data_IF_852244216965
#
_entry.id   IF_852244216965
#
_cell.length_a   1.000
_cell.length_b   1.000
_cell.length_c   1.000
_cell.angle_alpha   90.00
_cell.angle_beta   90.00
_cell.angle_gamma   90.00
#
_symmetry.space_group_name_H-M   'P 1'
#
loop_
_entity.id
_entity.type
_entity.pdbx_description
1 polymer ?
#
# COMPACT_ATOMS: atom_id res chain seq x y z
N UNK A 1 53.78 23.49 -24.93
CA UNK A 1 53.70 22.57 -26.00
C UNK A 1 53.44 23.50 -27.53
N UNK A 2 54.34 24.75 -27.20
CA UNK A 2 53.64 25.72 -28.30
C UNK A 2 55.11 25.81 -29.47
N UNK A 3 56.18 25.38 -28.46
CA UNK A 3 57.13 26.06 -29.70
C UNK A 3 57.16 24.45 -31.05
N UNK A 4 57.41 25.18 -32.03
CA UNK A 4 57.42 24.34 -33.28
C UNK A 4 59.08 23.87 -33.66
N UNK A 5 59.39 22.79 -33.96
CA UNK A 5 60.53 22.26 -34.13
C UNK A 5 60.78 22.67 -35.80
N UNK A 6 61.44 23.23 -36.15
CA UNK A 6 61.66 23.99 -36.89
C UNK A 6 63.27 22.94 -37.37
N UNK A 7 63.25 22.51 -38.56
CA UNK A 7 63.94 21.19 -39.47
C UNK A 7 64.48 22.42 -40.46
N UNK A 8 65.81 22.82 -40.54
CA UNK A 8 66.65 23.08 -41.20
C UNK A 8 67.95 21.99 -41.43
N UNK A 9 68.38 21.78 -43.26
CA UNK A 9 69.56 21.02 -43.59
C UNK A 9 69.00 19.57 -43.51
N UNK A 10 70.51 19.19 -44.50
CA UNK A 10 70.59 17.70 -45.24
C UNK A 10 71.67 16.82 -44.62
N UNK A 11 71.54 16.46 -43.30
CA UNK A 11 72.09 15.35 -42.41
C UNK A 11 70.68 14.51 -41.25
N UNK A 12 71.77 13.62 -40.64
CA UNK A 12 70.89 13.19 -39.50
C UNK A 12 70.29 13.77 -38.48
N UNK A 13 70.58 15.13 -38.56
CA UNK A 13 69.95 16.20 -37.29
C UNK A 13 68.50 16.33 -37.65
N UNK A 14 68.53 16.46 -39.02
CA UNK A 14 67.27 16.70 -40.04
C UNK A 14 65.96 15.62 -39.64
N UNK A 15 66.55 13.93 -39.55
CA UNK A 15 65.69 13.08 -39.69
C UNK A 15 65.65 13.23 -37.78
N UNK A 16 66.55 13.14 -36.64
CA UNK A 16 66.18 13.28 -35.42
C UNK A 16 64.92 14.62 -35.13
N UNK A 17 65.52 16.42 -35.56
CA UNK A 17 64.14 16.98 -35.56
C UNK A 17 62.73 16.64 -36.21
N UNK A 18 62.71 16.03 -37.42
CA UNK A 18 61.74 15.25 -37.88
C UNK A 18 60.88 13.86 -36.83
N UNK A 19 61.70 13.27 -36.35
CA UNK A 19 60.79 12.55 -35.35
C UNK A 19 60.26 12.94 -34.10
N UNK A 20 60.95 14.26 -33.32
CA UNK A 20 60.98 14.93 -32.48
C UNK A 20 59.83 15.65 -33.02
N UNK A 21 59.31 16.31 -33.95
CA UNK A 21 58.20 17.23 -34.29
C UNK A 21 56.87 15.99 -34.55
N UNK A 22 57.03 14.58 -34.71
CA UNK A 22 55.71 13.83 -34.84
C UNK A 22 55.78 13.14 -33.60
N UNK A 23 57.13 13.59 -32.66
CA UNK A 23 56.69 12.84 -30.97
C UNK A 23 55.65 13.66 -30.63
N UNK A 24 56.28 15.49 -30.76
CA UNK A 24 55.28 16.38 -30.08
C UNK A 24 54.00 16.23 -30.57
N UNK A 25 53.76 16.01 -31.99
CA UNK A 25 52.36 16.04 -33.02
C UNK A 25 51.44 15.29 -31.71
N UNK A 26 52.04 14.16 -31.93
CA UNK A 26 51.82 12.48 -30.96
C UNK A 26 51.38 12.77 -30.21
N UNK A 27 51.87 13.43 -29.12
CA UNK A 27 51.79 14.11 -28.01
C UNK A 27 50.64 14.81 -27.49
N UNK A 28 50.41 15.87 -28.31
CA UNK A 28 49.59 16.97 -28.41
C UNK A 28 48.58 16.45 -28.88
N UNK A 29 48.27 15.56 -29.63
CA UNK A 29 46.89 15.03 -29.93
C UNK A 29 46.98 13.85 -28.80
N UNK A 30 47.07 13.42 -28.08
CA UNK A 30 47.09 12.14 -27.33
C UNK A 30 46.74 13.28 -26.09
N UNK A 31 47.25 14.00 -25.28
CA UNK A 31 46.75 15.70 -24.75
C UNK A 31 45.52 16.01 -24.98
N UNK A 32 45.24 16.32 -25.78
CA UNK A 32 43.86 16.87 -26.24
C UNK A 32 42.79 15.98 -26.78
N UNK A 33 42.95 15.01 -26.88
CA UNK A 33 41.94 13.51 -27.01
C UNK A 33 41.89 13.38 -25.13
N UNK A 34 42.86 13.62 -24.26
CA UNK A 34 42.54 13.24 -22.82
C UNK A 34 41.41 14.00 -22.62
N UNK A 35 42.37 15.56 -22.77
CA UNK A 35 41.18 16.82 -21.56
C UNK A 35 39.71 16.56 -22.71
N UNK A 36 39.54 16.18 -23.95
CA UNK A 36 38.17 16.04 -24.56
C UNK A 36 37.48 15.19 -23.46
N UNK A 37 38.06 13.39 -23.46
CA UNK A 37 37.25 12.96 -22.76
C UNK A 37 37.03 12.62 -21.20
N UNK A 38 37.59 14.10 -20.47
CA UNK A 38 37.94 14.18 -19.22
C UNK A 38 36.42 15.25 -19.18
N UNK A 39 36.74 16.08 -20.21
CA UNK A 39 35.27 17.06 -20.08
C UNK A 39 33.88 15.85 -20.54
N UNK A 40 33.85 15.41 -21.06
CA UNK A 40 32.72 14.20 -21.64
C UNK A 40 32.36 13.73 -20.07
N UNK A 41 33.36 13.05 -19.57
CA UNK A 41 33.35 12.61 -18.45
C UNK A 41 32.59 13.07 -16.77
N UNK A 42 33.24 14.57 -17.00
CA UNK A 42 32.94 15.19 -16.15
C UNK A 42 31.21 15.90 -16.57
N UNK A 43 31.03 16.32 -17.67
CA UNK A 43 29.08 16.21 -18.38
C UNK A 43 28.59 15.11 -17.66
N UNK A 44 28.60 13.65 -17.98
CA UNK A 44 27.94 12.40 -17.54
C UNK A 44 28.09 12.41 -16.45
N UNK A 45 28.95 12.72 -14.96
CA UNK A 45 29.00 12.63 -13.93
C UNK A 45 28.42 13.53 -13.25
N UNK A 46 28.34 14.49 -13.67
CA UNK A 46 27.11 15.82 -13.56
C UNK A 46 25.54 15.14 -13.57
N UNK A 47 25.43 14.53 -14.73
CA UNK A 47 24.20 14.21 -14.74
C UNK A 47 24.16 13.01 -14.05
N UNK A 48 24.51 12.00 -14.01
CA UNK A 48 24.50 11.06 -13.03
C UNK A 48 24.11 11.59 -11.61
N UNK A 49 25.15 12.51 -11.46
CA UNK A 49 24.78 12.72 -9.57
C UNK A 49 23.28 13.65 -9.62
N UNK A 50 22.67 14.80 -10.58
CA UNK A 50 21.51 15.10 -10.45
C UNK A 50 20.72 13.83 -10.64
N UNK A 51 20.66 12.73 -11.72
CA UNK A 51 19.77 12.00 -11.79
C UNK A 51 19.65 11.15 -10.45
N UNK A 52 20.79 10.29 -9.48
CA UNK A 52 20.64 10.07 -8.39
C UNK A 52 20.33 10.74 -7.11
N UNK A 53 20.15 12.10 -7.32
CA UNK A 53 19.63 13.23 -6.32
C UNK A 53 17.64 12.91 -7.10
N UNK A 54 17.38 13.36 -7.65
CA UNK A 54 15.76 12.82 -8.33
C UNK A 54 15.27 11.33 -7.52
N UNK A 55 16.30 10.53 -7.99
CA UNK A 55 16.29 8.78 -7.57
C UNK A 55 15.92 9.13 -6.08
N UNK A 56 17.13 10.05 -5.38
CA UNK A 56 16.92 9.83 -3.86
C UNK A 56 15.33 10.25 -3.13
N UNK A 57 15.31 11.40 -3.50
CA UNK A 57 13.86 12.20 -4.00
C UNK A 57 12.67 11.75 -3.86
N UNK A 58 12.17 10.30 -4.83
CA UNK A 58 11.18 9.36 -5.57
C UNK A 58 11.70 8.56 -4.45
N UNK A 59 12.61 8.42 -3.98
CA UNK A 59 12.77 7.17 -2.71
C UNK A 59 12.28 7.51 -1.98
N UNK A 60 12.72 8.72 -1.36
CA UNK A 60 12.00 9.14 0.55
C UNK A 60 10.48 9.44 -0.26
N UNK A 61 10.14 9.93 -0.80
CA UNK A 61 8.69 9.79 -1.19
C UNK A 61 7.84 8.73 -1.25
N UNK A 62 8.54 7.72 -1.74
CA UNK A 62 7.72 6.36 -2.20
C UNK A 62 7.77 5.46 -0.14
N UNK A 63 8.90 6.09 0.30
CA UNK A 63 9.28 5.64 1.79
C UNK A 63 7.86 6.31 2.22
N UNK A 64 7.78 7.32 2.77
CA UNK A 64 6.59 8.27 3.31
C UNK A 64 5.23 7.42 3.06
N UNK A 65 4.91 7.46 1.23
CA UNK A 65 3.58 6.70 0.96
C UNK A 65 3.78 5.32 1.72
N UNK A 66 4.42 4.37 1.97
CA UNK A 66 4.45 3.43 2.55
C UNK A 66 4.06 3.02 4.12
N UNK A 67 4.86 4.62 4.76
CA UNK A 67 4.63 4.54 5.83
C UNK A 67 2.96 5.27 6.16
N UNK A 68 2.25 5.81 5.65
CA UNK A 68 0.98 6.37 5.52
C UNK A 68 0.02 4.87 4.97
N UNK A 69 0.60 3.85 4.12
CA UNK A 69 -0.48 2.96 4.00
C UNK A 69 -0.16 2.00 4.93
N UNK A 70 0.89 2.11 5.63
CA UNK A 70 1.27 1.63 6.63
C UNK A 70 0.15 1.46 7.86
N UNK A 71 0.19 3.06 8.34
CA UNK A 71 -0.78 4.06 9.30
C UNK A 71 -2.28 3.45 9.06
N UNK A 72 -2.29 3.26 7.71
CA UNK A 72 -3.96 3.11 7.24
C UNK A 72 -4.73 1.48 7.10
N UNK A 73 -3.13 0.66 6.89
CA UNK A 73 -3.77 -0.51 7.15
C UNK A 73 -4.06 -1.13 8.93
N UNK A 74 -3.04 -0.07 9.81
CA UNK A 74 -3.36 -0.26 10.99
C UNK A 74 -4.81 0.08 11.22
N UNK A 75 -5.13 1.51 11.08
CA UNK A 75 -6.69 2.06 11.09
C UNK A 75 -7.93 1.24 10.94
N UNK A 76 -7.40 0.63 9.85
CA UNK A 76 -8.21 -0.82 8.84
C UNK A 76 -8.08 -1.51 10.02
N UNK A 77 -7.15 -2.35 10.17
CA UNK A 77 -7.16 -3.34 11.98
C UNK A 77 -7.97 -2.92 12.64
N UNK A 78 -8.06 -2.16 13.35
CA UNK A 78 -8.22 -1.35 14.11
C UNK A 78 -9.94 -1.47 14.19
N UNK A 79 -10.37 -0.63 13.33
CA UNK A 79 -11.85 -1.34 12.51
C UNK A 79 -12.69 -2.70 12.25
N UNK A 80 -11.53 -3.35 11.87
CA UNK A 80 -12.25 -4.87 11.42
C UNK A 80 -12.03 -5.33 13.11
N UNK A 81 -11.47 -5.38 14.03
CA UNK A 81 -10.93 -5.70 15.38
C UNK A 81 -12.64 -5.31 15.86
N UNK A 82 -12.53 -4.05 15.90
CA UNK A 82 -14.04 -3.02 16.65
C UNK A 82 -15.22 -3.87 16.11
N UNK A 83 -15.54 -4.11 14.40
CA UNK A 83 -16.43 -4.59 13.78
C UNK A 83 -16.55 -6.29 14.30
N UNK A 84 -15.46 -7.11 14.70
CA UNK A 84 -15.61 -7.99 15.39
C UNK A 84 -16.19 -8.19 16.72
N UNK A 85 -15.98 -7.21 17.29
CA UNK A 85 -16.61 -7.57 18.87
C UNK A 85 -18.29 -6.80 18.54
N UNK A 86 -18.32 -5.84 18.01
CA UNK A 86 -19.60 -5.62 17.92
C UNK A 86 -20.42 -6.75 17.13
N UNK A 87 -19.96 -7.59 16.66
CA UNK A 87 -20.51 -8.91 15.78
C UNK A 87 -20.82 -9.68 16.96
N UNK A 88 -19.49 -9.88 18.21
CA UNK A 88 -19.65 -10.91 19.64
C UNK A 88 -21.09 -10.31 20.32
N UNK A 89 -21.76 -8.75 20.77
CA UNK A 89 -22.51 -8.29 21.27
C UNK A 89 -23.73 -8.36 20.14
N UNK A 90 -23.87 -8.13 19.31
CA UNK A 90 -25.22 -8.40 18.04
C UNK A 90 -25.39 -10.18 18.24
N UNK A 91 -24.61 -10.56 18.34
CA UNK A 91 -24.74 -12.47 18.78
C UNK A 91 -25.62 -12.80 20.16
N UNK A 92 -25.11 -11.57 20.92
CA UNK A 92 -25.59 -12.14 22.33
C UNK A 92 -27.31 -11.20 22.26
N UNK A 93 -27.32 -10.27 21.74
CA UNK A 93 -28.46 -9.41 21.91
C UNK A 93 -29.54 -10.66 21.29
N UNK A 94 -29.03 -11.12 20.13
CA UNK A 94 -29.73 -12.23 19.52
C UNK A 94 -30.96 -13.08 20.30
N UNK A 95 -29.47 -13.69 20.59
CA UNK A 95 -29.73 -14.99 21.86
C UNK A 95 -30.66 -15.01 22.92
N UNK A 96 -30.47 -13.58 23.58
CA UNK A 96 -31.44 -13.14 24.81
C UNK A 96 -32.93 -12.61 23.87
N UNK A 97 -32.64 -12.39 22.74
CA UNK A 97 -33.82 -11.59 22.45
C UNK A 97 -35.09 -13.30 21.83
N UNK A 98 -34.39 -14.07 21.93
CA UNK A 98 -34.88 -15.63 21.23
C UNK A 98 -35.05 -16.34 22.30
N UNK A 99 -34.67 -16.09 23.67
CA UNK A 99 -34.87 -16.96 24.91
C UNK A 99 -36.36 -16.20 25.26
N UNK A 100 -35.71 -14.83 25.53
CA UNK A 100 -37.25 -14.02 25.73
C UNK A 100 -38.21 -14.44 25.14
N UNK A 101 -38.13 -14.50 23.70
CA UNK A 101 -39.43 -14.98 22.35
C UNK A 101 -39.93 -16.55 22.75
N UNK A 102 -38.84 -17.61 23.51
CA UNK A 102 -39.06 -18.79 23.79
C UNK A 102 -39.94 -18.52 25.18
N UNK A 103 -39.56 -17.67 25.77
CA UNK A 103 -40.17 -17.87 27.07
C UNK A 103 -41.91 -17.15 27.05
N UNK A 104 -41.82 -16.46 26.11
CA UNK A 104 -43.04 -15.45 25.94
C UNK A 104 -44.33 -16.79 25.14
N UNK A 105 -43.60 -17.46 24.00
CA UNK A 105 -44.39 -18.56 23.64
C UNK A 105 -45.10 -19.39 24.44
N UNK A 106 -44.08 -20.12 25.35
CA UNK A 106 -45.04 -20.63 27.05
C UNK A 106 -45.76 -19.99 27.44
N UNK A 107 -45.36 -18.69 27.58
CA UNK A 107 -47.47 -17.50 28.15
C UNK A 107 -48.01 -17.62 27.59
N UNK A 108 -47.80 -17.97 25.98
CA UNK A 108 -49.17 -17.89 25.22
C UNK A 108 -50.04 -19.28 25.36
N UNK A 109 -49.12 -20.17 25.08
CA UNK A 109 -49.62 -21.37 24.70
C UNK A 109 -50.24 -21.56 25.94
N UNK A 110 -50.05 -21.51 27.32
CA UNK A 110 -50.60 -21.29 28.77
C UNK A 110 -52.52 -20.78 28.63
N UNK A 111 -52.10 -19.34 28.01
CA UNK A 111 -53.33 -18.44 27.90
C UNK A 111 -54.06 -18.90 26.79
N UNK A 112 -53.73 -19.52 25.84
CA UNK A 112 -54.88 -20.55 24.80
C UNK A 112 -55.32 -21.69 25.50
N UNK A 113 -54.63 -22.61 26.39
CA UNK A 113 -55.38 -23.61 27.00
C UNK A 113 -56.42 -23.02 27.92
N UNK A 114 -55.80 -22.09 28.95
CA UNK A 114 -57.02 -21.49 29.77
C UNK A 114 -58.05 -20.93 29.19
N UNK A 115 -58.00 -19.96 27.85
CA UNK A 115 -59.02 -19.73 26.94
C UNK A 115 -60.28 -21.18 26.73
N UNK A 116 -59.52 -21.69 26.26
CA UNK A 116 -60.26 -23.08 25.58
C UNK A 116 -61.14 -23.71 26.79
N UNK A 117 -60.01 -23.87 28.19
CA UNK A 117 -60.59 -24.31 29.00
C UNK A 117 -62.42 -23.44 29.52
N UNK A 118 -62.08 -22.04 29.76
CA UNK A 118 -63.14 -21.29 30.19
C UNK A 118 -64.33 -21.77 28.66
N UNK A 119 -64.15 -21.57 27.99
CA UNK A 119 -64.72 -21.66 26.39
C UNK A 119 -65.46 -23.18 27.05
N UNK A 120 -65.28 -24.36 26.71
CA UNK A 120 -65.80 -25.58 27.21
C UNK A 120 -66.42 -25.74 28.83
N UNK A 121 -66.23 -24.88 30.05
CA UNK A 121 -66.67 -24.97 30.60
C UNK A 121 -68.18 -24.18 30.60
N UNK A 122 -67.93 -22.83 29.72
CA UNK A 122 -69.07 -21.66 29.27
C UNK A 122 -70.32 -23.13 28.71
N UNK A 123 -69.90 -23.69 27.58
CA UNK A 123 -70.59 -24.17 26.77
C UNK A 123 -71.21 -25.83 27.97
N UNK A 124 -70.30 -25.67 28.71
CA UNK A 124 -71.28 -26.99 30.02
C UNK A 124 -71.95 -26.15 30.28
N UNK A 125 -71.94 -25.11 31.03
CA UNK A 125 -73.30 -24.35 31.41
C UNK A 125 -74.23 -23.72 30.83
N UNK A 126 -74.07 -23.49 29.33
CA UNK A 126 -75.43 -23.69 28.20
C UNK A 126 -75.88 -24.70 28.33
N UNK A 127 -75.40 -25.58 28.09
CA UNK A 127 -75.92 -26.69 28.41
C UNK A 127 -77.49 -27.37 29.33
N UNK A 128 -76.81 -26.89 30.64
CA UNK A 128 -77.33 -27.29 31.53
C UNK A 128 -78.31 -26.17 31.49
N UNK A 129 -78.28 -24.86 31.59
CA UNK A 129 -79.48 -24.08 31.51
C UNK A 129 -80.80 -24.19 30.57
N UNK A 130 -80.17 -24.85 29.13
CA UNK A 130 -80.83 -25.29 27.94
C UNK A 130 -81.87 -26.90 28.49
N UNK A 131 -81.29 -27.57 29.48
CA UNK A 131 -82.11 -28.48 30.37
C UNK A 131 -82.97 -27.96 30.89
N UNK A 132 -82.87 -26.54 31.87
CA UNK A 132 -83.82 -26.25 32.74
C UNK A 132 -84.95 -25.94 32.11
N UNK A 133 -84.87 -25.03 31.12
CA UNK A 133 -85.75 -24.32 30.62
C UNK A 133 -86.57 -24.99 29.23
N UNK A 134 -86.01 -26.18 28.83
CA UNK A 134 -86.57 -27.43 27.91
C UNK A 134 -87.73 -28.64 29.13
#
# INVERSE_FOLDING_TARGET
>A
LSNKVQVEGRHEMTALMQGLSSMQEGLKSTVTTVLSSSESMASATSEIASGNSDLSRRTEAQAAALEQTAASMEELTATVAQNNERVGFATEYASNASDIAKTGSVMMDRAVRTMAGISDQSTKIASIIGTIEG
#
